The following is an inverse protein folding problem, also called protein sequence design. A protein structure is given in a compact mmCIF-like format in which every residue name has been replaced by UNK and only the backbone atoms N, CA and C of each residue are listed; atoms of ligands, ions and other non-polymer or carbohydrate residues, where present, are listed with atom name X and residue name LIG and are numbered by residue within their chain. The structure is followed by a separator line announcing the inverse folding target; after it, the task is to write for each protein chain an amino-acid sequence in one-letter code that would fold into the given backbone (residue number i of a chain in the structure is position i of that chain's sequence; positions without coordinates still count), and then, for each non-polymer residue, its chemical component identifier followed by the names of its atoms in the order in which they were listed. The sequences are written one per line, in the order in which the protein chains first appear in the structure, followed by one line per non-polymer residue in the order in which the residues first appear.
data_IF_714278821725
#
_entry.id   IF_714278821725
#
_cell.length_a   1.000
_cell.length_b   1.000
_cell.length_c   1.000
_cell.angle_alpha   90.00
_cell.angle_beta   90.00
_cell.angle_gamma   90.00
#
_symmetry.space_group_name_H-M   'P 1'
#
loop_
_entity.id
_entity.type
_entity.pdbx_description
1 polymer ?
#
# COMPACT_ATOMS: atom_id res chain seq x y z
N UNK A 1 15.16 9.40 18.61
CA UNK A 1 14.51 10.35 17.31
C UNK A 1 13.02 11.49 16.89
N UNK A 2 13.09 12.15 17.08
CA UNK A 2 11.21 12.42 16.87
C UNK A 2 11.16 11.84 15.14
N UNK A 3 9.79 11.45 14.82
CA UNK A 3 9.84 10.69 13.53
C UNK A 3 8.79 11.77 13.12
N UNK A 4 9.44 11.84 11.30
CA UNK A 4 8.35 12.52 10.38
C UNK A 4 7.41 11.83 10.15
N UNK A 5 6.10 12.15 10.76
CA UNK A 5 4.85 11.05 9.97
C UNK A 5 4.44 10.96 8.69
N UNK A 6 4.40 12.39 8.20
CA UNK A 6 4.20 12.99 7.11
C UNK A 6 5.29 11.78 5.75
N UNK A 7 6.47 11.56 6.22
CA UNK A 7 7.46 10.63 5.22
C UNK A 7 7.40 9.22 5.62
N UNK A 8 6.00 8.78 6.81
CA UNK A 8 6.12 7.30 7.20
C UNK A 8 6.97 7.02 7.86
N UNK A 9 7.67 7.65 8.58
CA UNK A 9 8.52 7.46 9.51
C UNK A 9 7.71 6.96 11.07
N UNK A 10 8.32 6.33 11.36
CA UNK A 10 7.13 5.76 13.11
C UNK A 10 8.30 5.56 14.14
N UNK A 11 7.62 5.68 15.46
CA UNK A 11 8.34 5.18 16.49
C UNK A 11 7.22 3.50 17.41
N UNK A 12 7.54 3.17 17.14
CA UNK A 12 6.63 2.21 18.28
C UNK A 12 7.39 1.89 19.47
N UNK A 13 6.46 1.64 20.94
CA UNK A 13 7.26 1.74 21.83
C UNK A 13 6.83 0.05 22.56
N UNK A 14 7.34 -0.01 23.38
CA UNK A 14 7.05 -1.47 24.14
C UNK A 14 7.96 -1.12 25.54
N UNK A 15 7.21 -0.91 26.49
CA UNK A 15 7.34 -0.45 27.89
C UNK A 15 8.77 -0.14 28.33
N UNK A 16 9.40 -0.78 28.22
CA UNK A 16 11.04 -0.72 28.32
C UNK A 16 11.98 -0.05 27.23
N UNK A 17 11.75 0.08 26.14
CA UNK A 17 12.31 0.15 24.79
C UNK A 17 11.41 0.77 23.15
N UNK A 18 11.84 1.52 22.36
CA UNK A 18 11.16 2.27 21.62
C UNK A 18 12.39 1.93 20.49
N UNK A 19 10.88 1.41 18.94
CA UNK A 19 11.95 0.88 17.53
C UNK A 19 11.45 2.16 17.06
N UNK A 20 12.50 2.46 16.51
CA UNK A 20 12.09 3.84 15.21
C UNK A 20 12.27 2.57 13.78
N UNK A 21 11.00 3.06 12.83
CA UNK A 21 11.10 2.81 11.60
C UNK A 21 11.01 3.52 10.36
N UNK A 22 11.88 3.74 9.63
CA UNK A 22 12.32 4.32 8.21
C UNK A 22 11.87 3.30 6.84
N UNK A 23 11.27 4.17 6.34
CA UNK A 23 11.03 3.51 5.04
C UNK A 23 11.58 3.91 3.86
N UNK A 24 13.04 4.25 4.25
CA UNK A 24 14.21 4.67 3.28
C UNK A 24 13.81 3.90 2.02
N UNK A 25 14.45 4.43 0.96
CA UNK A 25 14.96 3.69 -0.39
C UNK A 25 15.69 2.41 0.02
N UNK A 26 17.00 2.48 0.87
CA UNK A 26 17.94 1.67 1.40
C UNK A 26 17.04 0.78 2.29
N UNK A 27 16.22 0.96 2.93
CA UNK A 27 16.00 0.25 4.24
C UNK A 27 14.55 -0.95 3.22
N UNK A 28 14.03 -0.12 2.14
CA UNK A 28 13.35 -0.76 1.07
C UNK A 28 13.90 -1.92 0.51
N UNK A 29 15.63 -1.57 0.20
CA UNK A 29 16.38 -2.31 -0.93
C UNK A 29 16.85 -3.74 0.07
N UNK A 30 16.76 -3.30 1.90
CA UNK A 30 16.82 -4.60 2.15
C UNK A 30 15.77 -5.82 2.46
N UNK A 31 14.48 -5.49 2.55
CA UNK A 31 13.51 -6.66 2.29
C UNK A 31 13.95 -7.66 0.59
N UNK A 32 14.42 -7.51 -0.04
CA UNK A 32 14.76 -8.86 -1.30
C UNK A 32 14.78 -7.92 -2.42
N UNK A 33 14.92 -9.06 -3.55
CA UNK A 33 15.26 -8.10 -5.03
C UNK A 33 14.68 -7.43 -5.28
N UNK A 34 14.20 -6.78 -6.72
CA UNK A 34 13.35 -5.62 -6.67
C UNK A 34 11.65 -6.20 -7.11
N UNK A 35 11.71 -7.41 -7.55
CA UNK A 35 10.23 -8.15 -7.39
C UNK A 35 9.80 -8.52 -6.20
N UNK A 36 11.03 -8.66 -5.47
CA UNK A 36 10.77 -9.58 -4.17
C UNK A 36 9.69 -8.25 -3.33
N UNK A 37 10.85 -7.19 -3.54
CA UNK A 37 9.90 -5.66 -2.59
C UNK A 37 8.66 -5.40 -3.30
N UNK A 38 7.85 -5.49 -4.55
CA UNK A 38 6.96 -5.64 -5.27
C UNK A 38 5.84 -6.50 -4.66
N UNK A 39 6.70 -7.74 -4.81
CA UNK A 39 5.65 -9.10 -4.11
C UNK A 39 5.48 -8.51 -2.75
N UNK A 40 6.26 -7.89 -1.73
CA UNK A 40 5.63 -7.85 -0.41
C UNK A 40 4.93 -6.81 -0.63
N UNK A 41 4.78 -6.09 -0.96
CA UNK A 41 3.60 -4.66 -1.38
C UNK A 41 2.24 -5.70 -1.65
N UNK A 42 2.32 -6.34 -2.51
CA UNK A 42 0.89 -7.80 -2.94
C UNK A 42 0.77 -8.44 -1.76
N UNK A 43 1.92 -9.10 -1.56
CA UNK A 43 1.04 -9.48 -0.29
C UNK A 43 0.32 -9.07 0.86
N UNK A 44 0.54 -8.18 1.23
CA UNK A 44 0.04 -7.24 1.93
C UNK A 44 -1.18 -6.57 1.83
N UNK A 45 -1.32 -5.94 1.26
CA UNK A 45 -2.02 -5.27 0.69
C UNK A 45 -3.47 -6.51 0.17
N UNK A 46 -2.92 -7.41 -0.59
CA UNK A 46 -3.81 -7.95 -0.98
C UNK A 46 -5.12 -8.83 -0.46
N UNK A 47 -6.14 -8.88 -0.23
CA UNK A 47 -7.05 -9.44 0.87
C UNK A 47 -7.46 -10.33 -0.18
N UNK A 48 -6.81 -11.49 0.28
CA UNK A 48 -7.23 -13.24 0.17
C UNK A 48 -8.94 -13.47 0.85
N UNK A 49 -9.39 -12.91 2.20
CA UNK A 49 -10.23 -13.41 2.82
C UNK A 49 -11.34 -13.22 2.76
N UNK A 50 -11.49 -11.39 2.32
CA UNK A 50 -12.63 -11.04 1.43
C UNK A 50 -13.06 -11.67 0.26
N UNK A 51 -12.56 -11.85 -0.99
CA UNK A 51 -13.23 -12.78 -2.18
C UNK A 51 -13.56 -14.27 -1.51
N UNK A 52 -12.34 -14.55 -0.78
CA UNK A 52 -12.72 -16.18 -0.28
C UNK A 52 -14.41 -15.76 0.93
N UNK A 53 -14.26 -15.55 1.25
CA UNK A 53 -15.87 -15.04 1.84
C UNK A 53 -16.83 -14.71 1.08
N UNK A 54 -16.64 -14.30 0.38
CA UNK A 54 -17.99 -13.83 -0.76
C UNK A 54 -18.53 -15.24 -1.61
N UNK A 55 -17.39 -15.40 -2.10
CA UNK A 55 -17.70 -16.99 -3.02
C UNK A 55 -18.01 -17.76 -1.81
N UNK A 56 -17.41 -18.35 -0.89
CA UNK A 56 -18.43 -18.68 0.14
C UNK A 56 -19.63 -18.68 0.61
N UNK A 57 -19.98 -17.48 0.55
CA UNK A 57 -21.33 -17.01 1.12
C UNK A 57 -22.33 -17.36 -0.47
N UNK A 58 -21.18 -16.69 -1.28
CA UNK A 58 -22.43 -17.25 -2.93
C UNK A 58 -22.39 -18.57 -2.95
N UNK A 59 -21.66 -19.17 -2.82
CA UNK A 59 -21.76 -20.85 -2.83
C UNK A 59 -22.80 -21.88 -1.56
N UNK A 60 -22.62 -21.33 -0.61
CA UNK A 60 -23.13 -22.24 0.35
C UNK A 60 -24.23 -21.28 1.00
N UNK A 61 -24.49 -20.15 0.69
CA UNK A 61 -25.53 -19.01 1.64
C UNK A 61 -26.87 -19.12 0.02
N UNK A 62 -28.25 -19.74 0.25
CA UNK A 62 -29.01 -19.36 -1.10
C UNK A 62 -30.30 -18.85 -0.57
N UNK A 63 -30.91 -19.02 1.35
CA UNK A 63 -31.92 -18.66 2.10
C UNK A 63 -30.82 -17.93 3.26
N UNK A 64 -32.20 -17.88 4.19
CA UNK A 64 -31.68 -16.98 5.08
C UNK A 64 -31.83 -17.97 6.11
N UNK A 65 -31.74 -19.58 6.08
CA UNK A 65 -31.21 -20.41 7.07
C UNK A 65 -29.96 -21.48 6.69
N UNK A 66 -29.41 -21.14 5.44
CA UNK A 66 -28.21 -21.44 5.11
C UNK A 66 -26.72 -20.99 5.64
N UNK A 67 -26.11 -22.47 6.11
CA UNK A 67 -25.28 -22.08 6.95
C UNK A 67 -23.71 -22.30 6.38
N UNK A 68 -22.79 -21.66 6.56
CA UNK A 68 -21.34 -21.95 6.09
C UNK A 68 -21.22 -23.51 6.84
N UNK A 69 -20.35 -24.57 5.86
CA UNK A 69 -20.06 -26.17 6.63
C UNK A 69 -18.57 -25.31 7.39
N UNK A 70 -18.75 -26.29 8.76
CA UNK A 70 -18.25 -25.94 9.66
C UNK A 70 -16.39 -26.31 9.21
N UNK A 71 -16.55 -27.06 8.08
CA UNK A 71 -14.98 -27.28 7.22
C UNK A 71 -14.56 -25.33 7.15
N UNK A 72 -15.27 -24.93 6.48
CA UNK A 72 -15.22 -23.66 5.82
C UNK A 72 -15.08 -22.45 6.43
N UNK A 73 -15.73 -22.64 7.88
CA UNK A 73 -15.23 -21.68 8.95
C UNK A 73 -13.95 -21.77 9.53
N UNK A 74 -13.47 -23.15 9.93
CA UNK A 74 -12.22 -23.84 10.34
C UNK A 74 -11.52 -23.24 9.47
N UNK A 75 -11.52 -23.35 7.91
CA UNK A 75 -10.73 -22.49 7.03
C UNK A 75 -10.42 -21.51 7.27
N UNK A 76 -11.46 -20.42 7.15
CA UNK A 76 -11.67 -19.26 7.59
C UNK A 76 -10.95 -18.70 8.58
N UNK A 77 -10.83 -19.44 9.74
CA UNK A 77 -10.47 -19.20 11.39
C UNK A 77 -9.20 -19.60 11.18
N UNK A 78 -8.32 -20.67 10.69
CA UNK A 78 -7.11 -21.56 10.72
C UNK A 78 -5.84 -19.97 10.31
N UNK A 79 -6.34 -18.82 10.04
CA UNK A 79 -4.99 -17.82 10.03
C UNK A 79 -4.31 -17.99 8.23
N UNK A 80 -4.26 -19.28 7.87
CA UNK A 80 -4.13 -19.79 6.53
C UNK A 80 -3.68 -18.37 5.57
N UNK A 81 -5.35 -17.72 5.68
CA UNK A 81 -5.53 -16.53 4.26
C UNK A 81 -4.92 -15.37 4.78
N UNK A 82 -4.09 -15.23 6.43
CA UNK A 82 -3.42 -13.74 6.66
C UNK A 82 -1.87 -14.49 6.84
N UNK A 83 -1.90 -15.57 6.28
CA UNK A 83 -0.26 -16.23 6.80
C UNK A 83 0.86 -15.41 5.83
N UNK A 84 0.53 -15.20 4.68
CA UNK A 84 1.21 -14.35 3.63
C UNK A 84 1.29 -12.86 4.01
N UNK A 85 0.65 -12.24 4.05
CA UNK A 85 0.43 -10.75 4.97
C UNK A 85 1.27 -10.38 6.00
N UNK A 86 1.30 -11.93 7.20
CA UNK A 86 1.92 -11.40 8.61
C UNK A 86 3.85 -11.47 7.82
N UNK A 87 4.13 -12.71 7.48
CA UNK A 87 5.04 -12.95 6.55
C UNK A 87 5.48 -11.79 6.19
N UNK A 88 5.26 -11.16 5.24
CA UNK A 88 5.76 -9.86 4.41
C UNK A 88 5.52 -8.86 5.50
N UNK A 89 4.81 -8.53 6.45
CA UNK A 89 4.57 -7.65 7.39
C UNK A 89 6.02 -7.29 8.33
N UNK A 90 6.56 -9.15 8.93
CA UNK A 90 7.72 -9.24 9.37
C UNK A 90 8.85 -8.74 8.54
N UNK A 91 8.75 -9.20 7.39
CA UNK A 91 10.18 -8.80 6.45
C UNK A 91 10.25 -7.16 6.32
N UNK A 92 8.86 -6.92 6.11
CA UNK A 92 9.23 -5.18 5.99
C UNK A 92 9.59 -4.55 7.59
N UNK A 93 8.85 -4.62 8.21
CA UNK A 93 9.14 -4.07 9.70
C UNK A 93 10.75 -4.43 10.14
N UNK A 94 11.05 -5.64 10.21
CA UNK A 94 12.69 -6.07 9.99
C UNK A 94 13.43 -5.84 8.92
N UNK A 95 13.19 -5.05 8.18
CA UNK A 95 13.87 -4.43 7.26
C UNK A 95 13.63 -2.55 7.61
N UNK A 96 12.75 -2.12 7.94
CA UNK A 96 12.73 -1.02 8.29
C UNK A 96 13.22 -0.31 10.09
N UNK A 97 13.62 -1.47 10.38
CA UNK A 97 14.35 -0.97 11.49
C UNK A 97 16.00 -1.40 11.98
N UNK A 98 16.87 -0.85 12.30
CA UNK A 98 18.46 -1.03 12.54
C UNK A 98 18.27 -2.12 13.74
N UNK A 99 17.47 -1.57 14.52
CA UNK A 99 17.24 -2.55 16.28
C UNK A 99 16.76 -3.85 15.93
N UNK A 100 17.35 -4.94 16.53
CA UNK A 100 16.73 -6.20 16.81
C UNK A 100 14.90 -6.10 17.55
N UNK A 101 13.97 -5.90 16.36
CA UNK A 101 12.87 -6.48 17.00
C UNK A 101 12.14 -7.35 17.05
N UNK A 102 12.82 -8.35 17.75
CA UNK A 102 12.29 -10.38 17.51
C UNK A 102 11.33 -9.77 18.80
N UNK A 103 11.46 -9.38 19.74
CA UNK A 103 10.78 -8.97 21.30
C UNK A 103 9.38 -8.02 20.60
N UNK A 104 9.24 -7.54 19.53
CA UNK A 104 7.96 -6.77 19.01
C UNK A 104 7.27 -8.12 17.94
N UNK A 105 8.16 -7.89 17.48
CA UNK A 105 7.57 -8.70 15.82
C UNK A 105 7.47 -9.82 15.88
N UNK A 106 8.28 -10.92 17.06
CA UNK A 106 8.29 -12.20 16.88
C UNK A 106 9.67 -13.22 15.90
N UNK A 107 9.85 -14.24 16.42
CA UNK A 107 11.09 -14.90 15.68
C UNK A 107 10.30 -16.24 15.49
N UNK A 108 10.92 -16.61 14.24
CA UNK A 108 10.75 -18.27 14.04
C UNK A 108 12.02 -19.15 14.60
N UNK A 109 10.81 -19.90 15.60
CA UNK A 109 11.72 -21.35 16.21
C UNK A 109 11.64 -22.62 15.44
N UNK A 110 12.55 -23.56 15.24
CA UNK A 110 12.86 -24.86 14.07
C UNK A 110 12.09 -25.35 15.30
N UNK A 111 11.23 -26.50 14.98
CA UNK A 111 10.23 -27.15 15.38
C UNK A 111 11.15 -28.42 15.91
N UNK A 112 10.33 -28.86 17.59
CA UNK A 112 11.08 -29.82 18.38
C UNK A 112 10.64 -31.23 16.96
N UNK A 113 9.24 -31.13 16.67
CA UNK A 113 9.11 -32.28 16.09
C UNK A 113 9.44 -32.71 14.45
N UNK A 114 9.61 -33.98 14.01
CA UNK A 114 9.46 -34.17 12.83
C UNK A 114 8.86 -33.46 11.57
N UNK A 115 7.68 -33.31 12.19
CA UNK A 115 6.78 -32.90 11.27
C UNK A 115 5.95 -31.66 11.05
N UNK A 116 7.28 -30.99 11.70
CA UNK A 116 6.77 -28.90 12.01
C UNK A 116 8.09 -28.64 11.46
N UNK A 117 8.39 -28.23 10.38
CA UNK A 117 9.83 -27.23 10.22
C UNK A 117 10.14 -26.54 11.49
N UNK A 118 9.45 -25.31 11.37
CA UNK A 118 9.39 -24.03 12.38
C UNK A 118 7.67 -23.90 12.81
N UNK A 119 8.08 -23.05 13.75
CA UNK A 119 7.01 -22.54 15.12
C UNK A 119 7.16 -21.07 14.61
N UNK A 120 6.42 -20.61 14.64
CA UNK A 120 6.17 -19.05 14.59
C UNK A 120 6.00 -18.94 16.37
N UNK A 121 6.83 -17.84 17.08
CA UNK A 121 6.90 -17.14 18.33
C UNK A 121 6.05 -15.75 18.27
N UNK A 122 4.97 -15.49 18.94
CA UNK A 122 4.44 -13.80 18.76
C UNK A 122 5.05 -13.15 19.70
N UNK A 123 5.75 -11.61 18.59
CA UNK A 123 6.32 -10.75 19.66
C UNK A 123 5.02 -9.84 20.90
N UNK A 124 5.42 -8.97 20.79
CA UNK A 124 4.64 -7.97 21.51
C UNK A 124 3.35 -7.49 20.53
N UNK A 125 3.85 -7.09 19.65
CA UNK A 125 2.79 -6.48 18.88
C UNK A 125 1.57 -7.82 18.05
N UNK A 126 0.26 -7.30 17.90
CA UNK A 126 -0.73 -8.12 17.53
C UNK A 126 -0.14 -8.07 15.76
N UNK A 127 -0.52 -9.68 15.79
CA UNK A 127 -0.48 -9.32 14.17
C UNK A 127 -1.34 -8.49 12.53
N UNK A 128 -2.21 -8.18 13.12
CA UNK A 128 -3.24 -6.97 12.45
C UNK A 128 -2.23 -5.33 12.34
N UNK A 129 -1.83 -5.26 13.88
CA UNK A 129 -1.22 -4.87 13.87
C UNK A 129 0.21 -4.32 13.26
N UNK A 130 0.93 -5.40 12.91
CA UNK A 130 2.46 -5.76 12.49
C UNK A 130 1.78 -5.08 10.75
N UNK A 131 0.49 -5.77 10.14
CA UNK A 131 0.41 -5.46 8.86
C UNK A 131 0.48 -4.16 8.85
N UNK A 132 -1.03 -3.46 9.05
CA UNK A 132 -1.25 -1.87 9.31
C UNK A 132 0.01 -1.34 9.37
N UNK A 133 1.36 -1.34 10.05
CA UNK A 133 2.45 -0.53 10.15
C UNK A 133 3.24 -0.97 8.94
N UNK A 134 3.32 -2.10 8.43
CA UNK A 134 4.23 -2.42 7.30
C UNK A 134 3.58 -2.26 5.64
N UNK A 135 2.09 -1.94 5.81
CA UNK A 135 1.36 -1.28 4.49
C UNK A 135 1.25 0.18 4.97
N UNK A 136 1.71 1.05 5.97
CA UNK A 136 1.95 2.24 6.23
C UNK A 136 3.19 2.46 5.33
N UNK A 137 4.50 1.80 5.96
CA UNK A 137 5.62 2.29 5.90
C UNK A 137 5.80 1.49 3.80
N UNK A 138 5.68 0.79 3.41
CA UNK A 138 5.63 0.48 2.05
C UNK A 138 4.77 1.24 1.29
N UNK A 139 3.63 1.55 1.51
CA UNK A 139 3.20 2.85 0.94
C UNK A 139 4.06 4.21 0.85
N UNK A 140 4.80 4.57 1.91
CA UNK A 140 5.82 5.85 1.93
C UNK A 140 6.71 5.18 1.08
N UNK A 141 7.53 3.98 1.02
CA UNK A 141 8.94 3.58 0.55
C UNK A 141 8.67 3.46 -0.57
N UNK A 142 7.61 3.03 -1.31
CA UNK A 142 7.47 2.56 -2.71
C UNK A 142 7.03 3.25 -3.49
N UNK A 143 5.39 3.43 -2.89
CA UNK A 143 4.46 4.40 -3.74
C UNK A 143 4.40 5.85 -3.19
N UNK A 144 4.89 6.01 -2.38
CA UNK A 144 4.89 7.49 -2.47
C UNK A 144 3.56 7.83 -2.02
N UNK A 145 2.95 8.81 -0.55
CA UNK A 145 1.73 9.18 -0.66
C UNK A 145 0.97 10.22 -0.88
N UNK A 146 2.77 11.29 -1.32
CA UNK A 146 2.48 13.24 -1.84
C UNK A 146 1.37 13.37 -2.54
N UNK A 147 0.27 13.86 -2.45
CA UNK A 147 -0.59 14.43 -3.26
C UNK A 147 -0.19 15.32 -4.25
N UNK A 148 0.99 14.83 -5.06
CA UNK A 148 1.52 15.92 -6.33
C UNK A 148 0.95 15.82 -7.26
N UNK A 149 0.60 17.31 -7.81
CA UNK A 149 -0.55 17.71 -9.17
C UNK A 149 0.20 16.50 -10.45
N UNK A 150 -0.53 15.56 -10.57
CA UNK A 150 -0.30 14.36 -11.41
C UNK A 150 -0.94 15.08 -13.21
N UNK A 151 0.19 15.32 -14.16
CA UNK A 151 -0.78 15.47 -15.15
C UNK A 151 -1.07 14.23 -15.65
N UNK A 152 -2.89 14.33 -16.29
CA UNK A 152 -3.54 12.99 -16.66
C UNK A 152 -2.40 12.24 -17.91
N UNK A 153 -1.74 13.31 -18.49
CA UNK A 153 -1.10 12.75 -19.74
C UNK A 153 -0.01 11.85 -19.91
N UNK A 154 0.22 11.57 -18.15
CA UNK A 154 1.69 10.96 -17.73
C UNK A 154 0.81 9.86 -16.48
N UNK A 155 -0.06 9.58 -16.38
CA UNK A 155 -0.43 8.75 -15.68
C UNK A 155 -0.85 7.36 -16.82
N UNK A 156 0.11 6.57 -16.64
CA UNK A 156 0.38 5.19 -17.56
C UNK A 156 -0.71 4.35 -16.08
N UNK A 157 -1.40 3.68 -16.35
CA UNK A 157 -1.59 2.57 -15.21
C UNK A 157 -0.70 1.64 -15.01
N UNK A 158 0.23 1.62 -15.36
CA UNK A 158 1.46 0.57 -15.80
C UNK A 158 1.84 0.37 -14.68
N UNK A 159 1.15 -0.67 -14.26
CA UNK A 159 2.21 -1.61 -12.57
C UNK A 159 2.97 -2.20 -12.71
N UNK A 160 3.99 -0.91 -12.08
CA UNK A 160 5.70 -1.75 -12.65
C UNK A 160 5.94 -3.08 -12.24
N UNK A 161 6.65 -4.47 -12.10
CA UNK A 161 6.53 -5.53 -11.83
C UNK A 161 8.09 -5.63 -10.73
N UNK A 162 8.93 -4.31 -11.00
CA UNK A 162 10.19 -4.38 -10.14
C UNK A 162 9.89 -3.04 -9.43
N UNK A 163 10.69 -2.86 -7.93
CA UNK A 163 10.96 -1.61 -7.55
C UNK A 163 12.83 -1.72 -7.07
N UNK A 164 13.49 -0.72 -8.42
CA UNK A 164 14.88 -0.43 -7.99
C UNK A 164 15.19 0.72 -7.14
N UNK A 165 15.60 0.32 -6.21
CA UNK A 165 15.52 1.64 -5.16
C UNK A 165 17.12 2.39 -5.56
N UNK A 166 17.98 1.71 -6.53
CA UNK A 166 19.21 2.63 -7.04
C UNK A 166 19.00 3.36 -8.15
N UNK A 167 17.87 3.38 -8.77
CA UNK A 167 17.74 4.15 -9.97
C UNK A 167 16.79 5.43 -9.50
N UNK A 168 16.16 5.56 -8.16
CA UNK A 168 15.28 6.71 -7.36
C UNK A 168 16.68 7.15 -6.79
N UNK A 169 17.54 6.52 -6.13
CA UNK A 169 18.74 7.17 -5.17
C UNK A 169 19.32 7.94 -6.55
N UNK A 170 19.92 7.38 -7.49
CA UNK A 170 20.35 8.25 -8.95
C UNK A 170 19.98 9.16 -9.13
N UNK A 171 18.45 9.13 -9.25
CA UNK A 171 17.65 10.30 -9.79
C UNK A 171 17.46 11.37 -8.61
N UNK A 172 17.70 11.27 -7.34
CA UNK A 172 17.06 12.30 -6.51
C UNK A 172 19.11 13.13 -6.24
N UNK A 173 20.04 12.33 -6.64
CA UNK A 173 21.16 12.93 -6.57
C UNK A 173 21.25 13.43 -7.64
N UNK A 174 21.01 13.57 -8.99
CA UNK A 174 21.00 14.15 -10.66
C UNK A 174 19.95 15.55 -10.23
N UNK A 175 19.27 15.09 -9.85
CA UNK A 175 17.89 16.39 -9.34
C UNK A 175 18.30 17.30 -8.95
N UNK A 176 18.61 16.58 -7.25
CA UNK A 176 18.70 17.74 -6.04
C UNK A 176 20.31 18.15 -5.73
N UNK A 177 21.28 17.39 -6.34
CA UNK A 177 22.54 17.43 -6.16
C UNK A 177 22.96 16.92 -4.67
N UNK A 178 22.45 16.44 -4.13
CA UNK A 178 22.59 15.48 -2.56
C UNK A 178 23.61 14.62 -2.84
N UNK A 179 23.80 13.98 -1.52
CA UNK A 179 25.30 13.10 -1.66
C UNK A 179 24.16 11.67 -1.96
N UNK A 180 25.18 10.42 -1.91
CA UNK A 180 24.73 9.08 -1.55
C UNK A 180 23.60 8.84 -0.77
N UNK A 181 24.44 9.24 0.54
CA UNK A 181 23.88 8.67 1.93
C UNK A 181 22.82 9.26 1.87
N UNK A 182 22.43 10.88 1.84
CA UNK A 182 21.21 11.36 1.81
C UNK A 182 19.97 11.29 0.64
N UNK A 183 20.48 10.88 -0.28
CA UNK A 183 19.12 9.57 -1.36
C UNK A 183 19.04 8.86 -0.51
N UNK A 184 20.30 7.74 -0.02
CA UNK A 184 19.61 6.55 0.37
C UNK A 184 18.89 6.54 1.54
N UNK A 185 18.46 8.11 2.58
CA UNK A 185 17.42 8.03 3.57
C UNK A 185 16.49 8.50 3.03
N UNK A 186 16.30 8.83 1.91
CA UNK A 186 15.04 9.38 1.41
C UNK A 186 13.62 8.43 1.20
N UNK A 187 12.48 8.56 1.31
CA UNK A 187 11.54 7.84 1.00
C UNK A 187 10.75 8.53 -0.55
N UNK A 188 10.24 7.58 -1.23
CA UNK A 188 9.33 7.70 -1.99
C UNK A 188 8.35 9.08 -1.98
N UNK A 189 7.90 9.35 -0.88
CA UNK A 189 6.68 10.44 -0.35
C UNK A 189 7.66 11.73 -0.52
N UNK A 190 8.98 11.48 0.16
CA UNK A 190 9.67 12.70 0.26
C UNK A 190 10.29 13.27 -0.98
N UNK A 191 10.95 12.00 -1.86
CA UNK A 191 11.27 11.91 -3.43
C UNK A 191 10.55 12.83 -4.07
N UNK A 192 9.12 12.56 -3.91
CA UNK A 192 7.66 13.16 -5.04
C UNK A 192 7.45 14.76 -4.40
N UNK A 193 7.80 14.80 -3.02
CA UNK A 193 7.75 16.43 -2.67
C UNK A 193 8.49 16.81 -3.26
N UNK A 194 9.90 16.97 -3.16
CA UNK A 194 11.06 17.60 -3.49
C UNK A 194 10.72 17.30 -5.15
N UNK A 195 10.53 16.69 -5.83
CA UNK A 195 10.58 16.80 -7.37
C UNK A 195 9.28 17.72 -7.55
N UNK A 196 7.88 17.33 -7.03
CA UNK A 196 6.78 18.71 -7.08
C UNK A 196 7.68 20.43 -6.55
N UNK A 197 8.27 20.32 -5.84
CA UNK A 197 8.91 21.81 -4.99
C UNK A 197 9.94 22.58 -6.68
N UNK A 198 10.38 21.38 -6.71
CA UNK A 198 11.75 21.94 -8.14
C UNK A 198 10.91 22.13 -9.48
N UNK A 199 9.44 21.64 -9.56
CA UNK A 199 8.90 21.42 -10.31
C UNK A 199 7.40 22.38 -10.68
N UNK A 200 7.04 23.31 -10.40
CA UNK A 200 6.02 23.50 -9.34
C UNK A 200 5.10 23.72 -10.50
N UNK A 201 5.26 24.23 -11.77
CA UNK A 201 3.96 24.46 -12.92
C UNK A 201 4.77 23.48 -14.35
N UNK A 202 3.84 22.02 -13.87
CA UNK A 202 3.65 21.68 -14.58
C UNK A 202 2.18 21.72 -15.22
N UNK A 203 2.49 22.25 -16.63
CA UNK A 203 1.16 22.81 -17.62
C UNK A 203 0.01 21.36 -17.93
N UNK A 204 -1.21 21.57 -17.25
CA UNK A 204 -1.92 20.50 -18.01
C UNK A 204 -3.00 19.88 -16.77
N UNK A 205 -3.86 19.38 -16.81
CA UNK A 205 -4.82 18.89 -16.13
C UNK A 205 -4.51 17.87 -15.37
N UNK A 206 -4.94 17.67 -14.44
CA UNK A 206 -5.01 16.19 -13.22
C UNK A 206 -6.27 15.62 -13.91
N UNK A 207 -5.90 14.34 -13.72
CA UNK A 207 -6.97 13.31 -14.00
C UNK A 207 -8.62 13.71 -13.68
N UNK A 208 -8.29 13.97 -12.48
CA UNK A 208 -9.91 14.65 -11.69
C UNK A 208 -10.54 16.09 -11.73
N UNK A 209 -9.06 16.63 -12.11
CA UNK A 209 -10.15 18.13 -13.04
C UNK A 209 -10.88 17.57 -14.46
N UNK A 210 -9.52 16.71 -15.08
CA UNK A 210 -10.19 16.17 -16.21
C UNK A 210 -11.66 15.87 -16.33
N UNK A 211 -11.31 14.97 -15.21
CA UNK A 211 -13.01 14.16 -14.98
C UNK A 211 -14.38 14.93 -14.88
N UNK A 212 -14.17 15.52 -14.08
CA UNK A 212 -15.21 17.01 -13.61
C UNK A 212 -15.78 17.93 -14.83
N UNK A 213 -14.40 18.24 -15.83
CA UNK A 213 -14.56 19.38 -17.07
C UNK A 213 -15.67 18.43 -17.81
N UNK A 214 -15.21 17.05 -17.99
CA UNK A 214 -15.96 16.75 -18.74
C UNK A 214 -17.70 16.05 -18.16
N UNK A 215 -17.61 15.91 -17.03
CA UNK A 215 -18.98 15.35 -16.00
C UNK A 215 -20.14 16.85 -16.36
N UNK A 216 -19.19 18.18 -16.08
CA UNK A 216 -20.03 19.35 -16.74
C UNK A 216 -20.07 19.56 -17.89
N UNK A 217 -19.85 19.00 -19.07
CA UNK A 217 -19.91 19.12 -20.40
C UNK A 217 -21.06 18.23 -20.44
N UNK A 218 -20.88 17.03 -20.19
CA UNK A 218 -22.04 15.86 -20.62
C UNK A 218 -23.25 16.59 -19.88
N UNK A 219 -23.21 17.04 -18.74
CA UNK A 219 -24.61 17.67 -17.99
C UNK A 219 -24.97 18.62 -18.76
N UNK A 220 -23.69 19.72 -19.19
CA UNK A 220 -24.39 20.84 -20.26
C UNK A 220 -25.00 20.37 -21.45
N UNK A 221 -24.45 19.16 -22.02
CA UNK A 221 -25.26 18.60 -23.27
C UNK A 221 -26.34 17.95 -23.30
N UNK A 222 -26.62 17.23 -21.86
CA UNK A 222 -27.68 16.66 -21.59
C UNK A 222 -28.74 17.18 -21.74
N UNK A 223 -28.09 19.03 -20.70
CA UNK A 223 -29.60 20.23 -20.71
C UNK A 223 -29.89 20.17 -21.62
N UNK A 224 -29.14 20.92 -22.57
CA UNK A 224 -29.36 21.07 -24.08
C UNK A 224 -30.28 20.33 -24.81
N UNK A 225 -30.18 18.87 -24.99
CA UNK A 225 -30.84 18.18 -25.37
C UNK A 225 -32.22 17.99 -25.01
N UNK A 226 -32.46 18.16 -23.67
CA UNK A 226 -33.90 17.70 -22.89
C UNK A 226 -34.35 19.03 -23.62
N UNK A 227 -33.57 20.23 -23.42
CA UNK A 227 -34.25 21.61 -23.74
C UNK A 227 -34.83 21.70 -25.64
N UNK A 228 -34.11 20.87 -26.52
CA UNK A 228 -34.54 20.63 -27.53
C UNK A 228 -35.64 19.50 -27.55
N UNK A 229 -35.38 18.59 -27.00
CA UNK A 229 -36.22 17.54 -26.81
C UNK A 229 -37.88 18.35 -26.38
N UNK A 230 -38.01 19.08 -25.55
CA UNK A 230 -38.87 19.90 -24.92
C UNK A 230 -39.87 21.25 -25.64
N UNK A 231 -38.90 21.73 -26.96
CA UNK A 231 -38.99 22.31 -27.52
C UNK A 231 -39.87 21.78 -29.38
N UNK A 232 -39.30 20.60 -29.48
CA UNK A 232 -39.95 19.81 -30.42
C UNK A 232 -41.15 19.05 -30.13
N UNK A 233 -41.08 18.88 -28.83
CA UNK A 233 -42.64 18.12 -28.37
C UNK A 233 -43.33 19.17 -27.26
N UNK A 234 -43.64 19.86 -28.05
CA UNK A 234 -44.84 20.91 -26.78
C UNK A 234 -45.97 19.90 -27.05
N UNK A 235 -45.74 19.67 -25.16
CA UNK A 235 -47.01 19.31 -25.01
C UNK A 235 -48.63 20.13 -25.13
N UNK A 236 -49.10 18.85 -26.44
CA UNK A 236 -51.03 19.59 -27.46
C UNK A 236 -51.45 19.74 -25.48
N UNK A 237 -51.75 20.48 -25.19
CA UNK A 237 -53.21 21.09 -24.36
C UNK A 237 -54.19 20.55 -25.33
#
# INVERSE_FOLDING_TARGET
MTPIKELGECVIGTGDREFFFQPSFRNMARIGEPEEIVQAFYDLCNDETTPFAQRAVEAYVRDEYSRLPDCVLRFMQSGILSRKAIMAAHTVLTACCDDDIGDLVGWMKPGKSRKRGFVWRPGSMPPESMVIVAQNLMMHGIIGKAKVRKLQRYETNETTAEFRAADYIMAARNHFGMSREEAENLTMTEFALLLNAKYPNQNGFTREEYDTVMDEDDRRWQAMMEQEHSRTNPKKN
#
